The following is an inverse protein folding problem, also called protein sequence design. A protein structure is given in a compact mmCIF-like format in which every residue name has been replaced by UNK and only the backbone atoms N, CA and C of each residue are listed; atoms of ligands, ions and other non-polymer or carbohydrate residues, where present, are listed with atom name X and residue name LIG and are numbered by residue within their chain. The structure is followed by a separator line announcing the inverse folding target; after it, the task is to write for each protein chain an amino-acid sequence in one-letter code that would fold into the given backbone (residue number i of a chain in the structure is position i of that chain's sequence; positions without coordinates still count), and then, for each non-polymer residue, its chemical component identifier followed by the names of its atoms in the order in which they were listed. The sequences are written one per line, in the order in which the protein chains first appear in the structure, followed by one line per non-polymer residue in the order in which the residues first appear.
data_IF_066076344832
#
_entry.id   IF_066076344832
#
_cell.length_a   1.000
_cell.length_b   1.000
_cell.length_c   1.000
_cell.angle_alpha   90.00
_cell.angle_beta   90.00
_cell.angle_gamma   90.00
#
_symmetry.space_group_name_H-M   'P 1'
#
loop_
_entity.id
_entity.type
_entity.pdbx_description
1 polymer ?
#
# COMPACT_ATOMS: atom_id res chain seq x y z
N UNK A 1 -32.54 18.18 10.22
CA UNK A 1 -31.97 19.17 9.63
C UNK A 1 -31.34 18.85 8.38
N UNK A 2 -31.41 20.11 7.26
CA UNK A 2 -30.79 20.03 6.22
C UNK A 2 -29.02 19.92 6.39
N UNK A 3 -28.28 18.88 5.47
CA UNK A 3 -27.05 18.98 5.81
C UNK A 3 -25.98 18.70 4.15
N UNK A 4 -25.57 19.64 3.60
CA UNK A 4 -24.80 19.46 2.36
C UNK A 4 -23.73 18.98 2.49
N UNK A 5 -23.40 17.65 1.81
CA UNK A 5 -22.12 16.94 1.54
C UNK A 5 -21.28 17.22 0.31
N UNK A 6 -20.02 17.45 0.44
CA UNK A 6 -19.44 17.97 -0.78
C UNK A 6 -18.41 16.71 -1.45
N UNK A 7 -18.75 16.66 -2.40
CA UNK A 7 -17.80 15.58 -2.69
C UNK A 7 -18.30 13.45 -2.25
N UNK A 8 -18.82 12.75 -3.42
CA UNK A 8 -19.06 11.17 -3.21
C UNK A 8 -17.51 10.60 -2.98
N UNK A 9 -16.92 10.55 -2.73
CA UNK A 9 -15.68 9.53 -2.09
C UNK A 9 -15.92 8.92 -1.27
N UNK A 10 -15.02 7.98 -0.75
CA UNK A 10 -15.52 7.10 0.61
C UNK A 10 -16.07 7.92 1.83
N UNK A 11 -15.46 8.95 2.02
CA UNK A 11 -15.82 9.79 3.53
C UNK A 11 -17.31 10.75 3.09
N UNK A 12 -17.40 10.87 2.36
CA UNK A 12 -18.69 11.32 2.00
C UNK A 12 -19.85 10.14 1.82
N UNK A 13 -19.89 9.27 1.03
CA UNK A 13 -20.83 8.44 1.32
C UNK A 13 -21.35 7.70 2.75
N UNK A 14 -20.09 7.56 3.09
CA UNK A 14 -19.85 6.52 4.35
C UNK A 14 -21.24 8.10 5.81
N UNK A 15 -20.88 9.04 5.52
CA UNK A 15 -21.75 10.19 6.23
C UNK A 15 -22.62 10.33 5.84
N UNK A 16 -23.01 10.56 4.22
CA UNK A 16 -24.42 9.94 3.72
C UNK A 16 -25.01 8.90 4.21
N UNK A 17 -24.39 7.53 4.50
CA UNK A 17 -24.92 6.35 4.97
C UNK A 17 -25.84 6.54 5.88
N UNK A 18 -24.79 7.06 6.99
CA UNK A 18 -24.72 7.27 8.62
C UNK A 18 -26.46 8.22 8.99
N UNK A 19 -26.32 9.30 7.98
CA UNK A 19 -26.89 10.66 9.09
C UNK A 19 -28.48 10.65 7.94
N UNK A 20 -28.72 9.74 6.82
CA UNK A 20 -29.59 10.09 6.07
C UNK A 20 -31.25 9.68 6.76
N UNK A 21 -30.58 8.70 7.97
CA UNK A 21 -31.50 8.13 8.75
C UNK A 21 -32.36 9.25 9.44
N UNK A 22 -31.70 10.62 9.92
CA UNK A 22 -32.22 11.42 10.98
C UNK A 22 -32.19 12.61 10.00
N UNK A 23 -31.30 13.32 9.08
CA UNK A 23 -31.68 14.34 8.84
C UNK A 23 -31.82 14.18 6.73
N UNK A 24 -32.23 15.27 6.35
CA UNK A 24 -32.05 16.14 4.75
C UNK A 24 -31.07 15.95 4.40
N UNK A 25 -30.53 14.88 3.67
CA UNK A 25 -29.64 14.81 2.82
C UNK A 25 -28.74 15.43 0.96
N UNK A 26 -28.25 16.27 0.95
CA UNK A 26 -28.30 16.51 -0.40
C UNK A 26 -26.64 16.39 -0.60
N UNK A 27 -26.01 15.52 -1.39
CA UNK A 27 -24.63 15.25 -1.95
C UNK A 27 -24.11 15.81 -3.01
N UNK A 28 -22.96 16.57 -3.67
CA UNK A 28 -23.00 17.17 -4.74
C UNK A 28 -21.20 16.37 -4.55
N UNK A 29 -21.81 15.88 -6.32
CA UNK A 29 -20.17 15.46 -6.77
C UNK A 29 -19.88 16.04 -8.09
N UNK A 30 -18.72 16.29 -8.19
CA UNK A 30 -18.57 17.02 -9.42
C UNK A 30 -18.38 15.96 -10.51
N UNK A 31 -17.85 15.17 -9.77
CA UNK A 31 -17.82 13.82 -11.58
C UNK A 31 -19.06 13.31 -11.61
N UNK A 32 -19.04 12.94 -12.80
CA UNK A 32 -20.19 12.02 -13.55
C UNK A 32 -20.76 10.87 -12.81
N UNK A 33 -20.09 10.54 -11.58
CA UNK A 33 -20.04 8.99 -11.33
C UNK A 33 -19.38 8.96 -9.24
N UNK A 34 -20.15 8.31 -8.40
CA UNK A 34 -19.97 8.70 -7.42
C UNK A 34 -18.69 7.88 -7.11
N UNK A 35 -18.28 7.74 -5.80
CA UNK A 35 -16.73 6.44 -5.04
C UNK A 35 -15.67 7.57 -5.27
N UNK A 36 -15.70 9.03 -6.12
CA UNK A 36 -14.29 8.94 -6.25
C UNK A 36 -12.82 8.23 -6.93
N UNK A 37 -12.06 7.87 -5.71
CA UNK A 37 -11.06 6.93 -6.04
C UNK A 37 -11.37 5.59 -5.69
N UNK A 38 -12.37 5.37 -5.14
CA UNK A 38 -12.64 3.94 -5.30
C UNK A 38 -13.83 3.45 -6.25
N UNK A 39 -12.85 3.14 -7.48
CA UNK A 39 -13.70 3.36 -9.04
C UNK A 39 -13.31 1.97 -9.34
N UNK A 40 -14.39 1.59 -10.05
CA UNK A 40 -14.73 0.23 -10.38
C UNK A 40 -15.01 0.57 -12.00
N UNK A 41 -14.51 -0.31 -12.94
CA UNK A 41 -14.44 0.12 -14.49
C UNK A 41 -15.29 -1.48 -15.33
N UNK A 42 -15.85 -1.38 -15.84
CA UNK A 42 -16.59 -2.39 -16.53
C UNK A 42 -16.19 -2.41 -18.23
N UNK A 43 -15.41 -3.57 -18.94
CA UNK A 43 -14.82 -3.81 -19.28
C UNK A 43 -15.37 -4.69 -20.36
N UNK A 44 -15.02 -5.34 -21.37
CA UNK A 44 -15.21 -6.27 -22.30
C UNK A 44 -14.06 -7.52 -22.25
N UNK A 45 -13.47 -8.24 -21.81
CA UNK A 45 -12.65 -9.09 -22.06
C UNK A 45 -13.01 -10.37 -22.76
N UNK A 46 -12.14 -10.17 -23.23
CA UNK A 46 -12.11 -11.55 -24.36
C UNK A 46 -13.81 -11.93 -24.84
N UNK A 47 -15.19 -11.31 -25.02
CA UNK A 47 -16.04 -11.33 -24.91
C UNK A 47 -16.79 -11.51 -23.96
N UNK A 48 -16.20 -11.09 -22.55
CA UNK A 48 -16.67 -11.48 -20.82
C UNK A 48 -17.01 -9.93 -20.89
N UNK A 49 -18.07 -9.56 -20.28
CA UNK A 49 -17.90 -8.20 -18.97
C UNK A 49 -17.30 -8.34 -17.68
N UNK A 50 -16.57 -7.89 -17.60
CA UNK A 50 -15.48 -7.65 -16.49
C UNK A 50 -15.22 -6.47 -15.58
N UNK A 51 -15.93 -6.28 -14.17
CA UNK A 51 -15.42 -5.32 -13.48
C UNK A 51 -14.17 -5.15 -13.04
N UNK A 52 -13.19 -4.24 -13.30
CA UNK A 52 -11.90 -3.84 -12.90
C UNK A 52 -11.84 -2.78 -11.83
N UNK A 53 -11.43 -2.84 -10.30
CA UNK A 53 -11.36 -1.77 -9.46
C UNK A 53 -9.66 -1.18 -10.26
N UNK A 54 -9.85 -0.05 -10.44
CA UNK A 54 -8.78 0.78 -10.35
C UNK A 54 -8.02 1.70 -9.25
N UNK A 55 -8.98 1.65 -7.94
CA UNK A 55 -8.53 1.97 -6.93
C UNK A 55 -9.46 1.82 -5.70
N UNK A 56 -7.94 1.37 -4.63
CA UNK A 56 -8.54 0.46 -3.20
C UNK A 56 -9.04 -0.34 -3.33
N UNK A 57 -8.33 -1.40 -4.16
CA UNK A 57 -8.55 -2.90 -4.42
C UNK A 57 -8.38 -4.01 -3.31
N UNK A 58 -8.09 -3.49 -2.45
CA UNK A 58 -7.61 -4.24 -1.44
C UNK A 58 -7.41 -3.62 0.25
N UNK A 59 -7.63 -4.89 1.29
CA UNK A 59 -8.02 -3.67 2.62
C UNK A 59 -7.63 -5.35 3.46
N UNK A 60 -7.66 -5.20 4.55
CA UNK A 60 -6.96 -6.35 5.77
C UNK A 60 -7.65 -5.90 7.40
N UNK A 61 -7.95 -7.52 7.65
CA UNK A 61 -8.72 -7.10 9.15
C UNK A 61 -8.24 -6.20 9.98
N UNK A 62 -6.59 -6.36 10.26
CA UNK A 62 -6.17 -5.61 11.34
C UNK A 62 -6.16 -3.79 11.27
N UNK A 63 -5.94 -3.43 10.02
CA UNK A 63 -6.29 -1.81 9.70
C UNK A 63 -7.80 -1.67 9.09
N UNK A 64 -8.82 -2.12 9.00
CA UNK A 64 -9.53 -1.53 8.31
C UNK A 64 -11.26 -2.59 9.02
N UNK A 65 -10.83 -2.47 10.31
CA UNK A 65 -11.93 -3.00 11.17
C UNK A 65 -13.68 -2.32 11.14
N UNK A 66 -13.69 -1.13 10.86
CA UNK A 66 -14.79 -0.36 10.07
C UNK A 66 -15.39 -0.51 9.10
N UNK A 67 -14.47 -0.71 8.21
CA UNK A 67 -14.55 -0.77 6.72
C UNK A 67 -15.94 -2.28 6.56
N UNK A 68 -15.03 -3.56 7.08
CA UNK A 68 -15.52 -4.70 7.43
C UNK A 68 -16.36 -4.64 8.32
N UNK A 69 -17.11 -4.18 8.97
CA UNK A 69 -17.95 -3.47 9.77
C UNK A 69 -19.38 -3.11 8.41
N UNK A 70 -18.77 -2.03 8.20
CA UNK A 70 -20.11 -1.50 7.07
C UNK A 70 -20.22 -2.04 5.42
N UNK A 71 -19.31 -2.86 5.65
CA UNK A 71 -19.36 -4.03 4.09
C UNK A 71 -20.21 -5.48 4.42
N UNK A 72 -20.39 -5.76 6.07
CA UNK A 72 -21.20 -6.64 6.85
C UNK A 72 -22.32 -5.80 7.10
N UNK A 73 -22.55 -4.72 7.42
CA UNK A 73 -24.62 -4.12 7.21
C UNK A 73 -24.58 -4.22 6.11
N UNK A 74 -24.15 -3.79 4.91
CA UNK A 74 -24.47 -3.61 3.64
C UNK A 74 -24.32 -4.93 3.14
N UNK A 75 -24.04 -6.28 3.69
CA UNK A 75 -24.23 -7.66 2.53
C UNK A 75 -23.11 -7.29 1.51
N UNK A 76 -22.14 -6.74 1.49
CA UNK A 76 -21.11 -6.63 0.25
C UNK A 76 -20.06 -7.76 0.48
N UNK A 77 -20.32 -8.85 -0.51
CA UNK A 77 -19.23 -9.50 -0.40
C UNK A 77 -17.83 -9.46 -0.65
N UNK A 78 -17.01 -10.07 -0.54
CA UNK A 78 -15.31 -9.85 -0.39
C UNK A 78 -14.55 -11.27 -0.77
N UNK A 79 -13.04 -11.24 -1.33
CA UNK A 79 -12.62 -12.37 -1.33
C UNK A 79 -11.16 -12.17 -0.88
N UNK A 80 -10.72 -13.53 -0.90
CA UNK A 80 -9.32 -13.65 -0.14
C UNK A 80 -7.92 -13.15 -1.37
N UNK A 81 -7.07 -12.10 -1.22
CA UNK A 81 -6.85 -12.07 -2.28
C UNK A 81 -5.37 -11.81 -1.48
N UNK A 82 -4.26 -12.22 -2.52
CA UNK A 82 -2.35 -12.10 -2.44
C UNK A 82 -1.93 -11.35 -2.78
N UNK A 83 -1.46 -10.54 -1.85
CA UNK A 83 -0.41 -9.11 -2.32
C UNK A 83 0.73 -9.80 -2.34
N UNK A 84 1.74 -9.48 -3.60
CA UNK A 84 3.34 -10.04 -3.55
C UNK A 84 4.07 -9.01 -4.45
N UNK A 85 5.13 -9.10 -4.15
CA UNK A 85 6.07 -7.79 -4.21
C UNK A 85 7.31 -8.36 -5.07
N UNK A 86 7.58 -8.20 -6.26
CA UNK A 86 8.54 -8.45 -7.47
C UNK A 86 9.05 -7.13 -8.00
N UNK A 87 10.29 -7.36 -8.45
CA UNK A 87 11.49 -6.30 -8.77
C UNK A 87 12.08 -7.05 -10.03
N UNK A 88 11.97 -6.22 -10.88
CA UNK A 88 12.49 -6.26 -12.20
C UNK A 88 13.08 -5.39 -12.95
N UNK A 89 14.60 -5.15 -12.82
CA UNK A 89 15.53 -3.73 -13.16
C UNK A 89 16.63 -4.40 -14.06
N UNK A 90 15.86 -4.09 -15.72
CA UNK A 90 16.40 -4.66 -16.83
C UNK A 90 17.96 -3.74 -17.01
N UNK A 91 18.24 -2.76 -16.12
CA UNK A 91 19.25 -1.75 -15.98
C UNK A 91 20.40 -2.44 -15.46
N UNK A 92 20.45 -3.61 -14.23
CA UNK A 92 21.17 -4.13 -13.41
C UNK A 92 20.54 -5.87 -13.69
N UNK A 93 20.42 -6.04 -14.37
CA UNK A 93 19.35 -7.29 -14.58
C UNK A 93 19.35 -8.75 -13.42
N UNK A 94 18.57 -7.48 -12.45
CA UNK A 94 17.68 -7.58 -11.21
C UNK A 94 17.08 -8.46 -11.22
N UNK A 95 16.66 -9.44 -10.82
CA UNK A 95 15.02 -9.87 -10.37
C UNK A 95 14.97 -10.47 -9.09
N UNK A 96 14.39 -10.37 -8.34
CA UNK A 96 14.14 -11.16 -7.11
C UNK A 96 11.98 -10.99 -6.86
N UNK A 97 11.71 -12.26 -5.94
CA UNK A 97 10.21 -11.76 -5.22
C UNK A 97 10.78 -12.48 -4.05
N UNK A 98 9.52 -11.72 -3.25
CA UNK A 98 9.73 -11.57 -1.08
C UNK A 98 9.01 -12.42 -0.80
N UNK A 99 8.38 -13.25 -1.60
CA UNK A 99 7.17 -14.44 -1.00
C UNK A 99 7.97 -15.69 -0.57
N UNK A 100 9.12 -16.39 -1.00
CA UNK A 100 9.71 -17.59 -0.93
C UNK A 100 11.22 -17.00 -1.04
N UNK A 101 12.14 -18.30 -0.40
CA UNK A 101 13.19 -18.41 -0.60
C UNK A 101 13.70 -18.71 -2.13
N UNK A 102 12.64 -19.51 -2.50
CA UNK A 102 12.92 -19.94 -3.89
C UNK A 102 12.05 -18.60 -4.76
N UNK A 103 11.66 -17.88 -4.39
CA UNK A 103 11.05 -16.64 -4.99
C UNK A 103 11.96 -15.87 -5.45
N UNK A 104 13.05 -15.15 -4.12
CA UNK A 104 13.79 -14.38 -3.49
C UNK A 104 15.17 -14.54 -4.76
N UNK A 105 15.35 -16.43 -4.72
CA UNK A 105 16.59 -16.66 -5.64
C UNK A 105 15.88 -17.41 -6.53
N UNK A 106 15.34 -16.42 -7.35
CA UNK A 106 14.48 -16.79 -8.86
C UNK A 106 15.44 -16.84 -9.59
N UNK A 107 16.33 -15.99 -9.72
CA UNK A 107 17.87 -15.44 -10.03
C UNK A 107 18.56 -16.14 -9.29
N UNK A 108 19.13 -17.36 -10.03
CA UNK A 108 20.07 -18.38 -8.77
C UNK A 108 21.27 -17.79 -8.85
N UNK A 109 21.83 -16.76 -9.97
CA UNK A 109 22.70 -16.11 -9.76
C UNK A 109 23.25 -15.06 -8.50
N UNK A 110 22.30 -14.68 -7.86
CA UNK A 110 22.19 -13.83 -6.58
C UNK A 110 22.11 -14.59 -5.68
N UNK A 111 22.81 -15.78 -5.49
CA UNK A 111 23.18 -16.70 -4.15
C UNK A 111 24.47 -16.72 -3.66
N UNK A 112 25.38 -16.06 -5.10
CA UNK A 112 27.24 -15.63 -5.18
C UNK A 112 27.13 -14.30 -5.62
N UNK A 113 26.35 -12.91 -4.85
CA UNK A 113 26.26 -11.89 -5.17
C UNK A 113 26.34 -10.81 -3.83
N UNK A 114 27.21 -11.11 -3.24
CA UNK A 114 27.64 -9.91 -2.42
C UNK A 114 26.22 -8.96 -1.95
N UNK A 115 26.18 -8.14 -2.91
CA UNK A 115 25.57 -7.08 -2.98
C UNK A 115 23.95 -7.34 -2.24
N UNK A 116 23.54 -8.37 -3.40
CA UNK A 116 22.08 -8.97 -3.12
C UNK A 116 21.65 -9.47 -1.48
N UNK A 117 23.13 -10.08 -0.09
CA UNK A 117 22.82 -10.33 0.53
C UNK A 117 22.57 -8.76 1.36
N UNK A 118 23.96 -7.97 0.98
CA UNK A 118 23.91 -6.64 1.58
C UNK A 118 22.27 -6.10 1.94
N UNK A 119 21.47 -6.37 0.56
CA UNK A 119 20.35 -5.19 0.04
C UNK A 119 19.35 -6.36 1.23
N UNK A 120 19.48 -7.59 1.15
CA UNK A 120 18.85 -8.72 2.18
C UNK A 120 19.10 -8.23 3.62
N UNK A 121 20.25 -8.05 4.10
CA UNK A 121 20.50 -7.57 5.65
C UNK A 121 20.10 -6.25 5.28
N UNK A 122 20.02 -5.60 4.97
CA UNK A 122 19.18 -4.00 4.82
C UNK A 122 17.87 -4.11 5.28
N UNK A 123 16.82 -5.19 4.42
CA UNK A 123 15.70 -5.06 4.16
C UNK A 123 15.09 -5.53 5.83
N UNK A 124 16.38 -6.67 6.41
CA UNK A 124 15.91 -7.38 7.80
C UNK A 124 15.95 -6.37 8.99
N UNK A 125 17.56 -5.33 8.67
CA UNK A 125 17.50 -4.17 9.45
C UNK A 125 16.16 -3.62 9.58
N UNK A 126 16.27 -3.03 8.62
CA UNK A 126 14.64 -1.71 8.59
C UNK A 126 13.34 -2.55 8.73
N UNK A 127 13.46 -3.42 8.60
CA UNK A 127 11.93 -4.01 9.55
C UNK A 127 12.08 -4.31 10.58
N UNK A 128 12.96 -4.50 11.46
CA UNK A 128 13.54 -4.48 12.86
C UNK A 128 13.29 -3.15 13.14
N UNK A 129 13.89 -1.95 13.12
CA UNK A 129 14.54 -0.91 13.69
C UNK A 129 13.86 0.21 13.08
N UNK A 130 13.28 0.53 12.01
CA UNK A 130 11.71 0.79 11.30
C UNK A 130 10.65 1.68 12.64
N UNK A 131 10.02 0.50 13.36
CA UNK A 131 8.99 0.64 13.71
C UNK A 131 9.78 1.84 15.27
N UNK A 132 10.69 1.92 15.55
CA UNK A 132 10.83 2.83 16.31
C UNK A 132 10.35 4.32 15.97
N UNK A 133 10.70 4.53 15.05
CA UNK A 133 10.03 5.25 14.25
C UNK A 133 8.45 5.93 14.74
N UNK A 134 7.68 4.81 14.98
CA UNK A 134 6.54 5.30 15.62
C UNK A 134 6.07 6.01 16.73
N UNK A 135 7.68 5.94 17.89
CA UNK A 135 7.43 6.40 18.84
C UNK A 135 7.79 7.97 18.86
N UNK A 136 6.69 8.79 19.76
CA UNK A 136 7.07 10.28 19.37
C UNK A 136 8.47 11.20 19.69
N UNK A 137 8.37 11.78 18.39
CA UNK A 137 9.49 12.83 18.05
C UNK A 137 9.37 13.52 16.96
N UNK A 138 10.11 14.62 16.40
CA UNK A 138 10.62 15.19 15.69
C UNK A 138 10.44 14.25 14.02
N UNK A 139 9.79 14.89 12.88
CA UNK A 139 9.62 14.03 11.72
C UNK A 139 10.92 14.31 11.06
N UNK A 140 11.55 13.64 9.87
CA UNK A 140 12.63 13.80 9.03
C UNK A 140 12.15 12.92 7.37
N UNK A 141 12.69 13.25 6.99
CA UNK A 141 12.54 12.58 5.74
C UNK A 141 12.74 11.19 5.02
N UNK A 142 12.32 10.49 4.56
CA UNK A 142 12.54 9.08 4.16
C UNK A 142 13.96 8.57 3.88
N UNK A 143 14.83 9.69 2.82
CA UNK A 143 16.12 9.84 2.53
C UNK A 143 17.10 10.24 3.75
N UNK A 144 16.53 11.14 4.89
CA UNK A 144 17.40 11.26 5.82
C UNK A 144 17.79 10.42 6.54
N UNK A 145 16.61 9.49 7.20
CA UNK A 145 16.03 8.45 7.86
C UNK A 145 17.50 7.46 7.27
N UNK A 146 17.11 7.05 6.22
CA UNK A 146 18.27 5.87 5.34
C UNK A 146 19.42 6.24 5.54
N UNK A 147 20.09 7.52 5.08
CA UNK A 147 21.36 8.23 4.89
C UNK A 147 22.11 8.08 6.37
N UNK A 148 21.34 8.74 7.62
CA UNK A 148 21.31 8.38 9.03
C UNK A 148 21.70 6.87 9.22
N UNK A 149 20.94 6.02 8.64
CA UNK A 149 21.04 4.65 8.99
C UNK A 149 22.40 4.18 8.56
N UNK A 150 23.06 4.29 7.69
CA UNK A 150 23.61 3.95 6.33
C UNK A 150 23.59 2.59 6.07
N UNK A 151 21.72 2.69 5.16
CA UNK A 151 21.37 1.96 4.42
C UNK A 151 22.29 1.80 2.79
N UNK A 152 22.18 0.47 2.45
CA UNK A 152 23.28 0.31 1.37
C UNK A 152 22.62 0.90 0.27
N UNK A 153 22.85 1.64 -0.86
CA UNK A 153 22.28 2.01 -2.43
C UNK A 153 21.44 0.53 -2.82
N UNK A 154 21.70 -0.71 -2.91
CA UNK A 154 21.01 -1.51 -2.90
C UNK A 154 19.70 -1.77 -2.70
N UNK A 155 19.99 -1.42 -1.18
CA UNK A 155 18.33 -1.53 -0.45
C UNK A 155 17.54 -0.44 -0.97
N UNK A 156 18.18 0.83 -1.22
CA UNK A 156 17.18 1.59 -1.45
C UNK A 156 16.57 2.26 -2.69
N UNK A 157 17.92 1.69 -3.36
CA UNK A 157 17.28 2.01 -5.40
C UNK A 157 16.55 0.48 -5.63
N UNK A 158 16.25 -0.86 -5.13
CA UNK A 158 15.70 -2.03 -5.49
C UNK A 158 14.75 -2.48 -4.24
N UNK A 159 14.57 -2.05 -3.30
CA UNK A 159 13.97 -2.29 -2.39
C UNK A 159 12.87 -1.34 -2.10
N UNK A 160 13.29 -0.05 -1.12
CA UNK A 160 12.18 1.46 -1.26
C UNK A 160 12.19 2.00 -1.78
N UNK A 161 12.35 2.45 -2.71
CA UNK A 161 12.44 3.32 -3.37
C UNK A 161 11.09 3.09 -4.78
N UNK A 162 11.26 1.36 -5.40
CA UNK A 162 10.31 0.63 -6.07
C UNK A 162 8.95 0.14 -5.43
N UNK A 163 9.34 0.05 -4.53
CA UNK A 163 7.90 -0.52 -3.19
C UNK A 163 7.19 0.56 -2.70
N UNK A 164 8.03 1.83 -2.52
CA UNK A 164 7.25 3.28 -1.95
C UNK A 164 6.70 3.42 -3.52
N UNK A 165 7.09 3.85 -4.43
CA UNK A 165 6.69 4.12 -5.86
C UNK A 165 5.57 3.19 -6.34
N UNK A 166 5.76 1.90 -6.18
CA UNK A 166 4.04 1.20 -6.43
C UNK A 166 3.28 1.65 -5.77
N UNK A 167 3.38 1.38 -4.73
CA UNK A 167 2.24 2.05 -3.83
C UNK A 167 1.89 3.63 -3.89
N UNK A 168 2.75 4.53 -4.20
CA UNK A 168 2.21 6.17 -4.03
C UNK A 168 2.17 6.46 -5.33
N UNK A 169 2.51 5.63 -6.52
CA UNK A 169 2.68 6.07 -7.80
C UNK A 169 3.37 7.90 -7.99
N UNK A 170 4.74 7.50 -7.25
CA UNK A 170 6.02 8.37 -7.27
C UNK A 170 6.74 7.95 -7.69
N UNK A 171 7.97 9.33 -7.89
CA UNK A 171 9.22 9.51 -8.58
C UNK A 171 10.14 8.86 -7.51
N UNK A 172 11.08 8.43 -7.67
CA UNK A 172 12.61 7.94 -6.80
C UNK A 172 12.61 8.97 -5.74
N UNK A 173 12.62 10.33 -6.55
CA UNK A 173 13.49 11.83 -5.65
C UNK A 173 12.06 12.20 -4.77
N UNK A 174 10.72 12.24 -5.01
CA UNK A 174 9.62 12.69 -4.16
C UNK A 174 9.34 11.22 -3.29
N UNK A 175 9.76 10.14 -3.41
CA UNK A 175 10.08 9.15 -2.25
C UNK A 175 10.81 9.20 -0.95
N UNK A 176 12.34 10.04 -1.60
CA UNK A 176 12.68 10.37 -0.58
C UNK A 176 12.74 11.43 -0.02
N UNK A 177 11.63 11.89 -0.27
CA UNK A 177 11.44 13.01 0.48
C UNK A 177 10.05 13.23 1.11
N UNK A 178 9.62 11.55 1.17
CA UNK A 178 8.34 11.45 2.85
C UNK A 178 8.41 11.73 3.38
N UNK A 179 7.62 11.65 4.35
CA UNK A 179 7.92 11.47 6.05
C UNK A 179 7.83 10.44 6.00
N UNK A 180 9.02 9.93 6.82
CA UNK A 180 10.05 8.95 7.55
C UNK A 180 8.57 7.82 8.35
N UNK A 181 8.40 8.99 8.83
CA UNK A 181 7.22 8.24 9.76
C UNK A 181 5.97 7.65 9.55
N UNK A 182 5.22 8.50 8.35
CA UNK A 182 4.69 8.25 7.74
C UNK A 182 4.21 6.66 6.84
N UNK A 183 5.52 6.94 6.30
CA UNK A 183 5.84 5.62 5.47
C UNK A 183 6.15 4.87 6.07
N UNK A 184 6.90 4.55 6.86
CA UNK A 184 6.78 3.65 8.20
C UNK A 184 5.62 3.00 9.25
N UNK A 185 4.83 4.17 9.37
CA UNK A 185 3.09 3.88 9.96
C UNK A 185 2.22 2.82 9.25
N UNK A 186 2.22 3.16 7.44
CA UNK A 186 1.66 2.44 6.64
C UNK A 186 2.12 1.01 6.51
N UNK A 187 3.34 0.55 6.55
CA UNK A 187 4.36 -0.61 6.25
C UNK A 187 3.89 -1.50 7.55
N UNK A 188 3.82 -0.51 8.33
CA UNK A 188 3.22 -1.29 9.81
C UNK A 188 1.87 -2.12 9.83
N UNK A 189 1.41 -0.74 9.66
CA UNK A 189 -0.07 -1.31 9.34
C UNK A 189 -0.62 -2.67 8.76
N UNK A 190 0.28 -2.41 7.53
CA UNK A 190 0.38 -3.60 6.02
C UNK A 190 0.78 -4.51 6.64
N UNK A 191 1.50 -4.95 7.41
CA UNK A 191 2.34 -6.36 7.93
C UNK A 191 3.70 -6.14 6.69
N UNK A 192 4.24 -4.82 6.33
CA UNK A 192 5.07 -5.25 5.00
C UNK A 192 6.75 -4.61 6.07
N UNK A 193 6.63 -5.02 7.80
CA UNK A 193 7.88 -4.72 8.10
C UNK A 193 7.92 -6.77 8.67
N UNK A 194 7.15 -7.09 8.61
CA UNK A 194 6.65 -8.17 8.91
C UNK A 194 7.12 -9.92 8.17
N UNK A 195 8.08 -10.42 8.41
CA UNK A 195 8.55 -11.73 7.41
C UNK A 195 7.71 -12.78 8.06
N UNK A 196 7.32 -13.07 9.04
CA UNK A 196 6.41 -14.34 9.34
C UNK A 196 5.18 -13.32 9.87
N UNK A 197 3.77 -13.40 10.03
CA UNK A 197 2.48 -12.78 10.45
C UNK A 197 2.50 -12.02 10.20
N UNK A 198 1.94 -12.00 8.19
CA UNK A 198 1.70 -10.63 7.26
C UNK A 198 -0.14 -10.97 7.41
N UNK A 199 -0.72 -9.74 7.16
CA UNK A 199 -2.45 -9.73 7.18
C UNK A 199 -2.86 -10.68 6.20
N UNK A 200 -4.19 -11.25 6.25
CA UNK A 200 -4.59 -11.56 4.88
C UNK A 200 -5.29 -10.52 4.34
N UNK A 201 -5.01 -10.55 2.96
CA UNK A 201 -5.28 -9.00 2.55
C UNK A 201 -7.25 -9.87 1.72
N UNK A 202 -8.25 -8.93 1.45
CA UNK A 202 -9.13 -9.55 1.63
C UNK A 202 -9.65 -8.25 0.03
#
# INVERSE_FOLDING_TARGET
MKIAIIGSGIAGNTLAYHLHKHHDITVFEAESYIGGHTHTHQIVHEGKQVNVDTGFIVFNDRTYPNFIALLNELKVAWQQSHMSFSVRCDRTNLEYNGTSLNSLFAQRGNLFKPSFHCMIRDILRFNKTAPELLSDGHEISLGEYLKLGAYSPQFIDHYIIPMGAAIWSTDAQQMLSFPARFFVRFFHHHGMLTVNDRPQWL
#
